data_IF_613008682918
#
_entry.id   IF_613008682918
#
_cell.length_a   1.000
_cell.length_b   1.000
_cell.length_c   1.000
_cell.angle_alpha   90.00
_cell.angle_beta   90.00
_cell.angle_gamma   90.00
#
_symmetry.space_group_name_H-M   'P 1'
#
loop_
_entity.id
_entity.type
_entity.pdbx_description
1 polymer ?
#
# COMPACT_ATOMS: atom_id res chain seq x y z
N UNK A 1 -19.98 -1.49 -7.00
CA UNK A 1 -19.20 -1.12 -8.34
C UNK A 1 -17.97 -0.60 -7.33
N UNK A 2 -16.42 -0.94 -7.53
CA UNK A 2 -15.43 -0.45 -7.12
C UNK A 2 -15.53 0.53 -7.39
N UNK A 3 -14.33 1.76 -6.54
CA UNK A 3 -14.52 3.70 -6.84
C UNK A 3 -13.11 3.56 -7.22
N UNK A 4 -12.48 4.35 -8.34
CA UNK A 4 -11.12 4.73 -9.04
C UNK A 4 -11.28 5.91 -8.04
N UNK A 5 -10.43 6.04 -7.42
CA UNK A 5 -9.30 7.51 -6.89
C UNK A 5 -8.74 7.83 -7.36
N UNK A 6 -8.98 9.26 -7.23
CA UNK A 6 -7.49 10.44 -7.84
C UNK A 6 -6.79 10.88 -6.88
N UNK A 7 -5.90 11.15 -6.30
CA UNK A 7 -4.75 12.23 -5.48
C UNK A 7 -5.72 12.72 -4.53
N UNK A 8 -6.02 12.59 -3.74
CA UNK A 8 -6.27 13.45 -2.07
C UNK A 8 -7.71 13.46 -2.27
N UNK A 9 -8.16 12.67 -2.99
CA UNK A 9 -10.00 11.93 -2.99
C UNK A 9 -10.25 11.16 -1.89
N UNK A 10 -10.75 11.08 -0.97
CA UNK A 10 -11.99 10.65 0.10
C UNK A 10 -12.76 9.73 -0.09
N UNK A 11 -12.80 8.98 0.52
CA UNK A 11 -14.07 8.23 0.72
C UNK A 11 -14.76 7.55 1.63
N UNK A 12 -16.38 7.45 2.13
CA UNK A 12 -16.32 7.31 3.45
C UNK A 12 -17.06 5.71 3.16
N UNK A 13 -15.97 4.82 4.08
CA UNK A 13 -15.45 3.19 4.06
C UNK A 13 -17.20 2.63 4.60
N UNK A 14 -17.51 3.28 5.99
CA UNK A 14 -18.68 2.75 6.31
C UNK A 14 -20.02 3.09 5.38
N UNK A 15 -19.97 3.95 4.49
CA UNK A 15 -21.13 4.28 3.96
C UNK A 15 -21.46 3.62 2.42
N UNK A 16 -19.84 3.43 2.11
CA UNK A 16 -19.77 2.35 0.88
C UNK A 16 -20.36 0.53 1.29
N UNK A 17 -19.89 0.56 2.15
CA UNK A 17 -20.23 -0.92 2.53
C UNK A 17 -20.38 -1.06 4.10
N UNK A 18 -22.04 -1.10 4.12
CA UNK A 18 -22.81 -1.39 5.33
C UNK A 18 -22.56 -2.33 5.81
N UNK A 19 -21.48 -2.11 7.41
CA UNK A 19 -21.74 -3.59 8.62
C UNK A 19 -19.91 -3.69 8.26
N UNK A 20 -19.32 -3.06 7.18
CA UNK A 20 -17.75 -3.17 6.94
C UNK A 20 -16.83 -3.40 8.64
N UNK A 21 -16.85 -4.62 8.64
CA UNK A 21 -15.60 -4.95 9.86
C UNK A 21 -14.38 -5.17 10.04
N UNK A 22 -13.97 -5.82 8.63
CA UNK A 22 -12.86 -6.36 8.25
C UNK A 22 -12.25 -5.68 6.78
N UNK A 23 -11.07 -4.89 6.20
CA UNK A 23 -10.40 -4.72 4.88
C UNK A 23 -9.50 -5.16 4.59
N UNK A 24 -8.93 -5.62 3.48
CA UNK A 24 -7.97 -6.00 3.10
C UNK A 24 -7.30 -4.89 2.33
N UNK A 25 -5.98 -4.20 2.50
CA UNK A 25 -5.54 -3.55 1.82
C UNK A 25 -4.47 -3.70 1.01
N UNK A 26 -4.35 -4.00 -0.20
CA UNK A 26 -3.68 -4.38 -0.93
C UNK A 26 -2.32 -3.80 -1.90
N UNK A 27 -1.63 -3.88 -2.23
CA UNK A 27 0.15 -3.07 -2.76
C UNK A 27 0.03 -3.97 -4.35
N UNK A 28 0.05 -2.87 -5.10
CA UNK A 28 0.96 -3.86 -6.58
C UNK A 28 1.61 -2.62 -6.82
N UNK A 29 2.64 -3.02 -7.61
CA UNK A 29 3.52 -2.71 -9.09
C UNK A 29 4.13 -3.66 -9.89
N UNK A 30 4.72 -2.86 -10.99
CA UNK A 30 5.42 -3.30 -12.29
C UNK A 30 6.84 -2.62 -11.68
N UNK A 31 8.27 -3.19 -11.98
CA UNK A 31 9.39 -3.23 -12.14
C UNK A 31 9.29 -2.44 -13.60
N UNK A 32 9.62 -1.21 -13.90
CA UNK A 32 9.70 -0.92 -15.45
C UNK A 32 11.21 -1.86 -16.48
N UNK A 33 10.33 -2.22 -17.17
CA UNK A 33 11.45 -3.00 -17.84
C UNK A 33 12.42 -2.02 -18.80
N UNK A 34 13.45 -2.18 -18.09
CA UNK A 34 14.55 -1.53 -19.24
C UNK A 34 14.37 -1.86 -20.27
N UNK A 35 14.00 -0.66 -21.71
CA UNK A 35 14.48 -0.82 -23.23
C UNK A 35 15.49 -0.81 -23.43
N UNK A 36 15.81 -2.08 -23.34
CA UNK A 36 17.56 -2.56 -23.16
C UNK A 36 17.65 -2.26 -24.99
N UNK A 37 19.08 -1.70 -25.05
CA UNK A 37 19.45 -1.52 -26.54
C UNK A 37 20.32 -2.70 -27.13
N UNK A 38 20.49 -2.98 -28.67
CA UNK A 38 21.06 -4.45 -28.84
C UNK A 38 22.42 -4.82 -28.20
N UNK A 39 22.85 -4.27 -27.38
CA UNK A 39 23.70 -5.07 -26.74
C UNK A 39 23.29 -5.44 -25.36
N UNK A 40 22.13 -5.66 -24.76
CA UNK A 40 21.62 -6.74 -23.57
C UNK A 40 21.31 -7.63 -23.91
N UNK A 41 21.23 -8.03 -25.30
CA UNK A 41 21.27 -9.46 -26.51
C UNK A 41 21.94 -10.57 -25.73
N UNK A 42 23.37 -9.99 -25.70
CA UNK A 42 25.02 -9.96 -25.83
C UNK A 42 25.11 -10.98 -24.16
N UNK A 43 24.57 -10.33 -23.23
CA UNK A 43 24.87 -10.16 -21.90
C UNK A 43 23.92 -10.28 -20.66
N UNK A 44 22.66 -11.24 -20.81
CA UNK A 44 21.71 -11.75 -20.34
C UNK A 44 21.05 -10.06 -19.80
N UNK A 45 19.61 -10.07 -19.62
CA UNK A 45 18.75 -9.19 -18.96
C UNK A 45 18.82 -8.93 -17.75
N UNK A 46 19.28 -8.43 -17.46
CA UNK A 46 19.62 -8.46 -15.49
C UNK A 46 18.03 -7.33 -15.14
N UNK A 47 16.91 -8.08 -15.12
CA UNK A 47 15.74 -7.46 -14.76
C UNK A 47 16.16 -7.27 -13.40
N UNK A 48 16.06 -6.06 -13.24
CA UNK A 48 15.95 -5.29 -11.95
C UNK A 48 15.17 -5.64 -10.75
N UNK A 49 15.18 -6.30 -10.24
CA UNK A 49 13.84 -6.88 -9.05
C UNK A 49 13.95 -5.49 -7.95
N UNK A 50 12.70 -4.90 -7.83
CA UNK A 50 12.54 -3.54 -7.03
C UNK A 50 11.80 -4.36 -6.02
N UNK A 51 12.49 -4.00 -4.55
CA UNK A 51 12.14 -4.66 -3.83
C UNK A 51 11.49 -3.87 -2.94
N UNK A 52 9.75 -3.39 -3.14
CA UNK A 52 9.13 -2.62 -1.85
C UNK A 52 8.59 -3.06 -0.90
N UNK A 53 8.65 -2.78 0.27
CA UNK A 53 8.01 -2.84 1.32
C UNK A 53 6.78 -2.03 1.78
N UNK A 54 5.58 -2.22 1.83
CA UNK A 54 4.66 -2.16 2.32
C UNK A 54 4.46 -1.65 4.04
N UNK A 55 3.76 -1.02 4.52
CA UNK A 55 4.21 -0.52 6.36
C UNK A 55 2.44 -0.08 6.58
N UNK A 56 2.39 -0.55 7.79
CA UNK A 56 0.94 0.09 8.24
C UNK A 56 1.27 1.17 9.63
N UNK A 57 1.10 1.95 9.90
CA UNK A 57 1.46 2.93 10.98
C UNK A 57 0.15 3.45 11.82
N UNK A 58 0.07 2.65 13.23
CA UNK A 58 -0.99 2.83 13.38
C UNK A 58 -0.87 4.13 14.60
N UNK A 59 -1.63 5.17 14.59
CA UNK A 59 -1.59 6.16 15.49
C UNK A 59 -3.24 6.85 15.87
N UNK A 60 -3.03 7.22 16.86
CA UNK A 60 -3.78 7.81 18.56
C UNK A 60 -4.28 9.09 17.92
N UNK A 61 -4.83 9.59 18.85
CA UNK A 61 -5.32 11.03 19.07
C UNK A 61 -4.13 12.06 19.24
N UNK A 62 -4.16 12.68 18.35
CA UNK A 62 -3.02 14.33 17.89
C UNK A 62 -1.79 13.65 17.07
N UNK A 63 -2.14 12.51 15.94
CA UNK A 63 -1.05 11.56 15.28
C UNK A 63 0.26 11.07 16.23
N UNK A 64 -0.34 10.76 17.57
CA UNK A 64 0.89 10.14 18.59
C UNK A 64 0.68 8.47 17.88
N UNK A 65 2.32 8.08 17.22
CA UNK A 65 2.42 7.12 17.41
C UNK A 65 2.13 5.67 18.05
N UNK A 66 2.03 4.66 17.58
CA UNK A 66 1.60 3.76 18.54
C UNK A 66 2.31 2.36 17.81
N UNK A 67 2.28 1.88 16.84
CA UNK A 67 3.45 0.75 16.00
C UNK A 67 3.65 1.22 14.60
N UNK A 68 4.13 0.27 14.34
CA UNK A 68 4.06 0.19 12.90
C UNK A 68 4.38 -1.70 12.48
N UNK A 69 3.70 -2.06 11.55
CA UNK A 69 3.16 -3.32 10.87
C UNK A 69 3.82 -3.07 9.69
N UNK A 70 4.48 -4.32 9.61
CA UNK A 70 5.52 -4.76 8.21
C UNK A 70 6.03 -6.21 8.43
N UNK A 71 7.12 -6.03 7.51
CA UNK A 71 7.90 -7.67 6.98
C UNK A 71 8.38 -7.99 8.20
N UNK A 72 8.94 -6.97 9.42
CA UNK A 72 9.49 -7.43 10.49
C UNK A 72 8.58 -7.27 11.93
N UNK A 73 8.01 -6.97 11.57
CA UNK A 73 6.36 -6.95 13.04
C UNK A 73 5.35 -7.26 12.15
N UNK A 74 4.93 -8.53 12.15
CA UNK A 74 3.84 -9.19 10.77
C UNK A 74 2.47 -8.58 11.79
N UNK A 75 2.06 -8.51 12.75
CA UNK A 75 1.18 -8.12 13.63
C UNK A 75 1.26 -7.04 14.73
N UNK A 76 0.42 -6.44 14.87
CA UNK A 76 -0.06 -5.51 16.19
C UNK A 76 -1.44 -4.79 16.00
N UNK A 77 -1.91 -4.33 17.48
CA UNK A 77 -3.12 -3.69 17.15
C UNK A 77 -4.45 -3.78 16.37
N UNK A 78 -4.64 -5.55 15.77
CA UNK A 78 -5.99 -6.15 15.30
C UNK A 78 -5.29 -5.56 13.48
N UNK A 79 -4.20 -4.82 13.24
CA UNK A 79 -3.11 -5.08 11.82
C UNK A 79 -2.48 -6.09 11.22
N UNK A 80 -2.47 -6.61 10.36
CA UNK A 80 -1.87 -7.87 10.13
C UNK A 80 -1.38 -7.40 8.93
N UNK A 81 0.19 -7.80 9.07
CA UNK A 81 0.99 -7.63 7.31
C UNK A 81 0.96 -9.54 6.80
N UNK A 82 1.04 -10.08 5.74
CA UNK A 82 0.50 -11.00 5.26
C UNK A 82 2.25 -11.55 4.75
N UNK A 83 3.08 -11.11 4.85
CA UNK A 83 4.41 -11.32 4.73
C UNK A 83 4.88 -10.46 3.41
N UNK A 84 6.09 -10.95 3.01
CA UNK A 84 6.96 -10.01 2.29
C UNK A 84 6.86 -10.78 0.95
N UNK A 85 7.11 -9.54 -0.23
CA UNK A 85 7.65 -10.09 -2.04
C UNK A 85 8.50 -9.56 -2.12
N UNK A 86 9.48 -10.11 -2.33
CA UNK A 86 10.71 -9.65 -2.69
C UNK A 86 11.21 -9.05 -4.40
N UNK A 87 10.07 -9.55 -4.85
CA UNK A 87 9.99 -9.26 -6.39
C UNK A 87 9.11 -8.36 -6.72
N UNK A 88 8.32 -8.75 -6.73
CA UNK A 88 6.95 -7.60 -6.97
C UNK A 88 6.43 -9.00 -8.41
N UNK A 89 6.79 -9.77 -8.29
CA UNK A 89 6.44 -10.51 -9.30
C UNK A 89 5.47 -11.43 -9.16
N UNK A 90 4.10 -11.50 -10.30
CA UNK A 90 3.22 -12.30 -10.32
C UNK A 90 1.69 -11.36 -10.60
N UNK A 91 0.87 -11.72 -10.68
CA UNK A 91 -0.51 -11.15 -10.77
C UNK A 91 -1.38 -10.48 -10.02
N UNK A 92 -1.74 -9.45 -9.88
CA UNK A 92 -2.58 -9.10 -8.15
C UNK A 92 -1.59 -8.22 -7.30
N UNK A 93 -1.73 -8.32 -6.33
CA UNK A 93 -1.65 -7.61 -5.29
C UNK A 93 -0.07 -8.08 -4.54
N UNK A 94 1.38 -7.30 -4.51
CA UNK A 94 2.43 -7.69 -4.12
C UNK A 94 2.60 -7.77 -2.86
N UNK A 95 2.33 -6.85 -1.77
CA UNK A 95 1.79 -7.05 -0.50
C UNK A 95 0.48 -6.90 0.24
N UNK A 96 -0.02 -7.32 0.77
CA UNK A 96 -1.36 -7.32 1.50
C UNK A 96 -1.08 -6.92 3.05
N UNK A 97 -1.91 -5.79 3.57
CA UNK A 97 -2.34 -5.78 4.89
C UNK A 97 -4.06 -6.01 5.66
N UNK A 98 -3.83 -6.53 6.31
CA UNK A 98 -5.31 -6.64 6.77
C UNK A 98 -5.90 -5.95 8.00
N UNK A 99 -6.96 -4.92 7.68
CA UNK A 99 -7.29 -4.23 9.13
C UNK A 99 -8.19 -4.77 9.56
N UNK A 100 -8.52 -5.69 10.97
CA UNK A 100 -10.20 -5.63 11.32
C UNK A 100 -10.98 -4.21 11.99
N UNK A 101 -11.53 -3.64 11.74
CA UNK A 101 -11.77 -2.41 12.31
C UNK A 101 -12.80 -2.19 12.74
N UNK A 102 -13.70 -3.97 13.15
CA UNK A 102 -14.51 -3.95 14.68
C UNK A 102 -13.74 -4.16 15.19
N UNK A 103 -12.07 -4.50 15.57
CA UNK A 103 -11.59 -4.71 16.62
C UNK A 103 -10.67 -4.28 17.22
N UNK A 104 -10.33 -2.94 16.10
CA UNK A 104 -9.06 -2.19 16.04
C UNK A 104 -9.58 -1.14 17.89
N UNK A 105 -8.54 -0.76 18.30
CA UNK A 105 -8.59 -0.34 19.91
C UNK A 105 -9.37 0.89 19.42
N UNK A 106 -10.06 1.60 20.32
CA UNK A 106 -10.88 2.61 20.32
C UNK A 106 -9.66 4.06 20.43
N UNK A 107 -8.20 3.98 20.75
CA UNK A 107 -7.59 4.60 20.72
C UNK A 107 -6.55 4.57 19.34
N UNK A 108 -6.95 4.12 18.51
CA UNK A 108 -6.76 4.00 17.12
C UNK A 108 -7.19 4.99 16.39
N UNK A 109 -7.18 6.37 16.07
CA UNK A 109 -7.62 7.01 15.33
C UNK A 109 -7.37 7.17 13.55
N UNK A 110 -5.93 6.73 13.44
CA UNK A 110 -5.60 6.29 12.15
C UNK A 110 -4.70 5.46 11.94
N UNK A 111 -4.42 5.08 10.59
CA UNK A 111 -3.77 4.40 9.50
C UNK A 111 -3.36 4.50 8.62
N UNK A 112 -1.76 4.90 8.43
CA UNK A 112 -1.12 5.63 7.72
C UNK A 112 -0.45 3.95 6.68
N UNK A 113 -0.50 4.11 5.57
CA UNK A 113 0.10 3.64 4.61
C UNK A 113 1.25 3.62 3.76
N UNK A 114 1.99 3.54 3.90
CA UNK A 114 3.75 3.52 3.40
C UNK A 114 4.06 2.19 2.60
N UNK A 115 4.97 2.99 1.56
CA UNK A 115 5.72 2.30 0.65
C UNK A 115 7.16 2.45 0.91
N UNK A 116 8.11 1.76 1.12
CA UNK A 116 9.51 2.11 0.19
C UNK A 116 10.05 1.25 -0.16
N UNK A 117 11.65 1.49 -0.61
CA UNK A 117 12.40 0.70 -1.77
C UNK A 117 13.47 -0.04 -0.35
N UNK A 118 13.56 -0.90 -0.46
CA UNK A 118 14.23 -2.11 0.27
C UNK A 118 15.59 -1.49 -0.46
N UNK A 119 16.92 -1.20 0.35
CA UNK A 119 17.74 -0.89 0.12
C UNK A 119 18.44 -0.23 -1.14
N UNK A 120 17.20 1.02 -1.17
CA UNK A 120 17.32 1.66 -2.30
C UNK A 120 18.36 2.49 -2.51
N UNK A 121 19.45 3.11 -1.20
CA UNK A 121 20.51 3.94 -1.55
C UNK A 121 21.84 2.53 -2.62
N UNK A 122 21.96 1.17 -1.89
CA UNK A 122 22.92 0.83 -2.56
C UNK A 122 22.16 0.12 -3.62
N UNK A 123 21.37 -0.50 -3.98
CA UNK A 123 20.61 -0.45 -5.08
C UNK A 123 20.52 0.51 -6.26
N UNK A 124 20.58 1.86 -6.09
CA UNK A 124 20.54 2.95 -6.61
C UNK A 124 19.33 2.81 -7.42
N UNK A 125 18.21 2.59 -6.43
CA UNK A 125 17.00 2.36 -7.00
C UNK A 125 15.82 3.58 -6.48
N UNK A 126 14.97 3.83 -7.03
CA UNK A 126 13.70 5.22 -6.62
C UNK A 126 12.49 4.48 -7.41
N UNK A 127 11.13 5.01 -7.36
CA UNK A 127 10.43 5.19 -8.02
C UNK A 127 9.70 5.51 -9.10
N UNK A 128 10.96 6.07 -9.76
CA UNK A 128 10.87 6.13 -11.19
C UNK A 128 11.40 4.65 -12.13
N UNK A 129 11.91 4.13 -11.22
CA UNK A 129 11.74 2.50 -11.75
C UNK A 129 11.02 1.40 -11.51
N UNK A 130 9.71 1.80 -10.87
CA UNK A 130 8.29 1.66 -10.58
C UNK A 130 7.26 1.90 -12.05
N UNK A 131 6.04 0.90 -12.16
CA UNK A 131 5.00 1.39 -13.06
C UNK A 131 4.01 0.69 -12.30
N UNK A 132 2.89 0.99 -13.07
CA UNK A 132 1.75 0.66 -12.78
C UNK A 132 1.16 0.32 -11.24
N UNK A 133 1.73 1.21 -10.16
CA UNK A 133 1.26 0.93 -8.58
C UNK A 133 0.57 1.28 -8.52
N UNK A 134 -0.19 0.63 -7.49
CA UNK A 134 -1.16 1.12 -6.93
C UNK A 134 -2.06 0.35 -5.69
N UNK A 135 -2.88 1.06 -4.98
CA UNK A 135 -3.18 0.96 -3.82
C UNK A 135 -4.81 0.27 -4.20
N UNK A 136 -5.19 -0.58 -3.38
CA UNK A 136 -6.79 -1.00 -3.41
C UNK A 136 -7.07 -1.46 -2.03
N UNK A 137 -8.27 -0.92 -1.80
CA UNK A 137 -9.31 -1.66 -0.30
C UNK A 137 -10.06 -2.71 -1.17
N UNK A 138 -10.56 -3.78 -0.39
CA UNK A 138 -11.19 -4.97 -0.51
C UNK A 138 -12.02 -4.91 0.97
N UNK A 139 -13.18 -5.52 1.02
CA UNK A 139 -14.00 -5.71 2.33
C UNK A 139 -13.59 -7.37 2.17
N UNK A 140 -12.70 -8.00 2.94
CA UNK A 140 -12.06 -9.60 3.50
C UNK A 140 -13.32 -9.99 3.55
N UNK A 141 -14.59 -9.31 3.89
CA UNK A 141 -15.61 -10.64 4.30
C UNK A 141 -16.36 -11.00 2.93
N UNK A 142 -16.24 -10.35 2.10
CA UNK A 142 -16.98 -10.45 0.48
C UNK A 142 -16.02 -10.87 -0.32
N UNK A 143 -14.33 -10.15 -0.62
CA UNK A 143 -13.89 -10.45 -1.41
C UNK A 143 -13.94 -9.15 -2.19
N UNK A 144 -14.62 -8.29 -2.23
CA UNK A 144 -15.40 -6.85 -3.22
C UNK A 144 -14.73 -6.05 -2.62
N UNK A 145 -14.14 -5.82 -4.13
CA UNK A 145 -13.06 -4.49 -3.99
C UNK A 145 -14.06 -3.01 -3.73
N UNK A 146 -13.45 -2.64 -2.79
CA UNK A 146 -14.42 -0.90 -2.19
C UNK A 146 -13.50 -0.07 -3.76
N UNK A 147 -12.61 0.38 -3.12
CA UNK A 147 -11.99 1.24 -4.05
C UNK A 147 -10.64 1.06 -4.70
N UNK A 148 -9.82 1.50 -5.66
CA UNK A 148 -8.04 1.38 -5.67
C UNK A 148 -7.74 3.07 -6.42
N UNK A 149 -6.76 3.43 -5.78
CA UNK A 149 -5.51 4.47 -6.20
C UNK A 149 -4.83 4.16 -7.35
N UNK A 150 -4.85 4.10 -8.64
CA UNK A 150 -3.38 4.02 -8.82
C UNK A 150 -2.59 5.06 -9.12
N UNK A 151 -1.02 5.37 -8.79
CA UNK A 151 -0.30 6.07 -9.04
C UNK A 151 -0.10 6.58 -10.70
N UNK A 152 -0.60 7.92 -10.29
CA UNK A 152 -0.30 9.03 -11.63
C UNK A 152 0.82 9.42 -12.00
N UNK A 153 1.32 9.74 -10.77
CA UNK A 153 2.86 10.90 -10.74
C UNK A 153 3.53 10.71 -11.06
N UNK A 154 4.65 11.57 -11.24
CA UNK A 154 6.33 10.65 -11.68
C UNK A 154 6.88 11.13 -10.40
N UNK A 155 6.87 9.92 -9.66
CA UNK A 155 7.56 9.56 -8.29
C UNK A 155 9.11 9.62 -8.17
N UNK A 156 10.21 9.95 -9.64
CA UNK A 156 11.51 9.34 -9.52
C UNK A 156 12.24 10.16 -8.78
N UNK A 157 13.25 9.81 -8.38
CA UNK A 157 13.85 10.38 -7.35
C UNK A 157 13.65 10.26 -6.01
N UNK A 158 12.12 9.63 -5.88
CA UNK A 158 11.36 8.98 -4.31
C UNK A 158 11.61 7.76 -4.23
N UNK A 159 11.99 7.07 -2.61
CA UNK A 159 12.68 5.70 -2.15
C UNK A 159 11.45 5.51 -1.10
N UNK A 160 10.23 6.54 -0.99
CA UNK A 160 9.61 5.75 0.38
C UNK A 160 8.30 7.27 0.26
N UNK A 161 6.80 6.55 -0.27
CA UNK A 161 5.90 7.38 -0.25
C UNK A 161 4.75 6.82 1.14
N UNK A 162 3.81 7.83 1.08
CA UNK A 162 2.83 7.71 1.95
C UNK A 162 1.79 7.49 0.90
N UNK A 163 1.54 6.39 0.88
CA UNK A 163 -0.02 5.66 -0.20
C UNK A 163 -1.13 6.79 -0.03
N UNK A 164 -1.96 5.90 1.09
CA UNK A 164 -2.66 6.49 1.50
C UNK A 164 -3.07 6.37 3.26
N UNK A 165 -4.16 6.51 3.79
CA UNK A 165 -4.70 6.55 5.05
C UNK A 165 -6.08 5.94 5.67
N UNK A 166 -6.14 5.30 6.17
CA UNK A 166 -7.71 4.73 6.86
C UNK A 166 -8.12 5.37 8.02
N UNK A 167 -9.11 6.26 8.29
CA UNK A 167 -9.12 7.32 9.62
C UNK A 167 -10.35 7.50 10.11
N UNK A 168 -10.50 7.63 11.52
CA UNK A 168 -11.88 7.59 12.32
C UNK A 168 -12.30 9.46 11.92
N UNK A 169 -13.77 9.36 11.47
CA UNK A 169 -14.06 10.90 11.60
C UNK A 169 -15.88 10.91 11.40
N UNK A 170 -16.09 11.31 12.96
CA UNK A 170 -17.55 11.35 13.61
C UNK A 170 -17.63 9.54 13.89
N UNK A 171 -16.98 8.90 14.42
CA UNK A 171 -17.03 7.29 13.85
C UNK A 171 -17.75 6.70 13.02
N UNK A 172 -17.36 7.31 11.94
CA UNK A 172 -17.18 6.71 10.65
C UNK A 172 -15.79 6.51 9.94
N UNK A 173 -15.57 5.24 9.57
CA UNK A 173 -14.29 4.94 8.81
C UNK A 173 -14.20 5.63 7.37
N UNK A 174 -13.12 6.16 7.29
CA UNK A 174 -12.37 6.72 5.88
C UNK A 174 -11.18 6.65 5.24
N UNK A 175 -11.13 6.74 4.08
CA UNK A 175 -10.12 6.61 3.40
C UNK A 175 -9.67 7.67 2.47
N UNK A 176 -8.49 7.92 2.38
CA UNK A 176 -8.06 9.00 1.68
C UNK A 176 -6.70 8.81 0.63
N UNK A 177 -6.49 8.58 -0.20
CA UNK A 177 -5.80 8.46 -1.26
C UNK A 177 -4.45 9.89 -1.44
N UNK A 178 -3.41 9.70 -0.88
CA UNK A 178 -2.52 10.97 -0.56
C UNK A 178 -1.56 10.83 -1.66
N UNK A 179 -0.56 9.62 -2.17
CA UNK A 179 0.37 9.66 -3.21
C UNK A 179 1.28 10.27 -3.10
#
# INVERSE_FOLDING_TARGET
MSVNLSKGQRINLSKEVEGLSKIMVGLGWDAAKQSGGILNHLFGSTSYSIDCDASAITMGNGNKYRACIYYGNLSEDNVYHHGDNLTGDGDGDDEQITVDLAHLSSEIERIVFVVNIYNCTERKQDFGLIKNAYIRLVDESTGKEICKYNLSDDYAGKTAMIFAEVYRNNGEWKFNAIG
#
